data_IF_379763523673
#
_entry.id   IF_379763523673
#
_cell.length_a   1.000
_cell.length_b   1.000
_cell.length_c   1.000
_cell.angle_alpha   90.00
_cell.angle_beta   90.00
_cell.angle_gamma   90.00
#
_symmetry.space_group_name_H-M   'P 1'
#
loop_
_entity.id
_entity.type
_entity.pdbx_description
1 polymer ?
#
# COMPACT_ATOMS: atom_id res chain seq x y z
N UNK A 1 10.50 4.11 -13.87
CA UNK A 1 10.78 5.67 -14.47
C UNK A 1 8.98 6.04 -14.75
N UNK A 2 8.25 5.49 -15.61
CA UNK A 2 7.10 5.55 -15.99
C UNK A 2 6.00 5.30 -15.43
N UNK A 3 6.06 4.49 -14.59
CA UNK A 3 5.19 3.26 -13.15
C UNK A 3 5.23 4.63 -11.95
N UNK A 4 6.54 4.76 -11.85
CA UNK A 4 6.73 6.06 -10.50
C UNK A 4 5.99 7.46 -10.70
N UNK A 5 6.43 7.55 -11.96
CA UNK A 5 5.90 8.87 -12.33
C UNK A 5 4.19 8.94 -12.58
N UNK A 6 3.80 7.91 -12.85
CA UNK A 6 2.14 7.74 -12.60
C UNK A 6 1.74 8.09 -11.26
N UNK A 7 2.34 6.81 -10.14
CA UNK A 7 1.62 6.84 -8.23
C UNK A 7 2.45 8.40 -7.90
N UNK A 8 3.67 9.31 -8.16
CA UNK A 8 3.17 10.85 -8.05
C UNK A 8 2.55 11.94 -8.85
N UNK A 9 2.12 11.62 -9.80
CA UNK A 9 0.84 12.46 -10.62
C UNK A 9 0.00 12.16 -9.74
N UNK A 10 -0.70 10.78 -9.53
CA UNK A 10 -1.84 10.35 -8.76
C UNK A 10 -1.90 11.09 -7.24
N UNK A 11 -0.80 11.16 -6.38
CA UNK A 11 -0.67 11.52 -5.23
C UNK A 11 -0.51 13.65 -5.72
N UNK A 12 -0.43 13.78 -6.05
CA UNK A 12 -0.44 15.17 -6.67
C UNK A 12 -1.87 15.35 -6.92
N UNK A 13 -2.61 15.00 -7.62
CA UNK A 13 -3.92 14.95 -8.15
C UNK A 13 -5.03 14.47 -6.62
N UNK A 14 -4.38 13.82 -5.71
CA UNK A 14 -4.71 13.54 -4.41
C UNK A 14 -4.63 15.06 -3.79
N UNK A 15 -3.45 15.61 -3.48
CA UNK A 15 -3.62 16.55 -3.19
C UNK A 15 -4.05 17.71 -3.23
N UNK A 16 -4.18 18.29 -4.19
CA UNK A 16 -4.74 19.36 -5.29
C UNK A 16 -6.31 19.16 -4.99
N UNK A 17 -7.38 18.37 -4.83
CA UNK A 17 -8.11 17.75 -4.38
C UNK A 17 -8.23 17.24 -3.34
N UNK A 18 -7.38 17.85 -1.99
CA UNK A 18 -7.91 17.60 -0.71
C UNK A 18 -7.96 15.98 0.11
N UNK A 19 -7.44 14.77 -0.62
CA UNK A 19 -7.67 13.89 -0.54
C UNK A 19 -6.58 13.11 -0.15
N UNK A 20 -5.12 13.92 0.03
CA UNK A 20 -3.93 13.55 1.06
C UNK A 20 -3.25 14.82 1.35
N UNK A 21 -2.73 14.88 2.73
CA UNK A 21 -2.00 15.60 2.98
C UNK A 21 -0.65 15.86 2.64
N UNK A 22 -0.31 16.85 2.03
CA UNK A 22 1.35 16.97 1.49
C UNK A 22 2.96 16.39 2.49
N UNK A 23 2.22 16.19 3.65
CA UNK A 23 3.41 15.47 4.30
C UNK A 23 2.82 14.37 4.92
N UNK A 24 1.46 13.64 4.11
CA UNK A 24 1.33 12.41 4.93
C UNK A 24 2.18 11.32 4.50
N UNK A 25 1.86 10.01 4.56
CA UNK A 25 3.12 8.98 4.28
C UNK A 25 1.94 8.62 3.49
N UNK A 26 3.28 7.63 2.78
CA UNK A 26 3.73 7.51 1.25
C UNK A 26 3.00 5.87 1.53
N UNK A 27 3.91 4.94 2.36
CA UNK A 27 3.46 3.76 2.27
C UNK A 27 2.48 3.84 3.32
N UNK A 28 1.56 4.23 4.01
CA UNK A 28 0.84 4.01 4.88
C UNK A 28 -0.63 4.38 3.61
N UNK A 29 -0.21 5.14 2.56
CA UNK A 29 -1.53 5.22 1.01
C UNK A 29 -1.65 3.83 0.66
N UNK A 30 -0.19 2.95 0.64
CA UNK A 30 -0.60 2.12 -0.53
C UNK A 30 -1.35 0.58 0.93
N UNK A 31 -0.85 0.71 1.92
CA UNK A 31 -1.51 -0.37 2.82
C UNK A 31 -2.93 -0.44 2.94
N UNK A 32 -3.41 -1.81 3.38
CA UNK A 32 -5.10 -2.40 3.08
C UNK A 32 -5.16 -1.41 4.37
N UNK A 33 -6.55 -1.08 4.13
CA UNK A 33 -7.59 -0.42 4.98
C UNK A 33 -7.43 -0.93 5.74
N UNK A 34 -7.66 -2.04 6.36
CA UNK A 34 -7.95 -3.02 7.01
C UNK A 34 -6.30 -2.91 8.80
N UNK A 35 -5.86 -2.29 7.80
CA UNK A 35 -3.91 -2.10 8.82
C UNK A 35 -3.96 -0.84 9.03
N UNK A 36 -5.04 0.44 8.61
CA UNK A 36 -5.01 1.43 8.97
C UNK A 36 -4.21 2.24 7.93
N UNK A 37 -4.55 1.47 6.96
CA UNK A 37 -3.90 1.94 5.77
C UNK A 37 -5.18 3.03 4.71
N UNK A 38 -4.84 3.50 3.51
CA UNK A 38 -5.63 3.59 2.49
C UNK A 38 -6.32 3.21 1.63
N UNK A 39 -5.68 1.64 1.11
CA UNK A 39 -6.07 0.72 0.25
C UNK A 39 -5.61 1.12 -1.24
N UNK A 40 -4.79 2.08 -1.48
CA UNK A 40 -4.68 2.05 -3.22
C UNK A 40 -3.34 1.31 -3.19
N UNK A 41 -3.76 0.83 -4.47
CA UNK A 41 -2.67 0.21 -5.14
C UNK A 41 -1.69 0.83 -5.76
N UNK A 42 -0.11 0.46 -5.52
CA UNK A 42 0.63 0.77 -6.17
C UNK A 42 1.11 0.18 -7.55
N UNK A 43 1.42 1.31 -8.17
CA UNK A 43 1.30 0.94 -10.00
C UNK A 43 2.34 -0.94 -9.90
N UNK A 44 3.66 -0.01 -9.68
CA UNK A 44 4.59 -0.70 -9.80
C UNK A 44 4.61 -2.06 -9.28
N UNK A 45 4.06 -1.97 -7.78
CA UNK A 45 3.85 -3.10 -7.37
C UNK A 45 2.87 -4.42 -8.12
N UNK A 46 1.91 -3.33 -8.61
CA UNK A 46 0.31 -4.46 -9.12
C UNK A 46 1.11 -4.98 -10.51
N UNK A 47 2.19 -4.11 -11.43
CA UNK A 47 2.84 -4.86 -12.25
C UNK A 47 3.64 -6.22 -12.21
N UNK A 48 4.55 -6.17 -11.19
CA UNK A 48 5.44 -7.12 -10.44
C UNK A 48 4.56 -8.25 -10.38
N UNK A 49 3.52 -8.05 -9.50
CA UNK A 49 2.22 -8.79 -8.82
C UNK A 49 1.52 -9.68 -9.96
N UNK A 50 1.39 -9.39 -11.15
CA UNK A 50 1.18 -10.01 -12.19
C UNK A 50 1.88 -10.34 -13.09
N UNK A 51 3.32 -10.09 -13.22
CA UNK A 51 4.46 -10.65 -13.67
C UNK A 51 5.10 -12.52 -12.92
N UNK A 52 4.83 -12.21 -11.39
CA UNK A 52 4.44 -13.48 -10.58
C UNK A 52 3.70 -14.10 -11.39
N UNK A 53 2.61 -13.98 -10.95
CA UNK A 53 1.17 -14.38 -11.31
C UNK A 53 1.30 -15.12 -12.63
N UNK A 54 1.44 -14.73 -13.88
CA UNK A 54 2.17 -14.96 -14.93
C UNK A 54 2.61 -16.18 -14.96
N UNK A 55 4.34 -16.29 -13.85
CA UNK A 55 5.00 -16.92 -14.23
C UNK A 55 4.39 -18.13 -13.10
N UNK A 56 3.68 -18.12 -12.28
CA UNK A 56 2.83 -19.20 -11.48
C UNK A 56 2.06 -19.93 -12.24
N UNK A 57 1.11 -19.18 -13.34
CA UNK A 57 0.42 -19.60 -14.12
C UNK A 57 0.70 -20.73 -15.22
N UNK A 58 1.80 -20.01 -15.92
CA UNK A 58 2.41 -21.18 -16.94
C UNK A 58 3.56 -21.83 -16.30
N UNK A 59 4.04 -21.61 -14.90
CA UNK A 59 4.66 -23.13 -14.94
C UNK A 59 3.62 -24.19 -13.83
N UNK A 60 2.44 -24.05 -13.74
CA UNK A 60 1.49 -24.95 -13.16
C UNK A 60 0.54 -25.44 -14.56
N UNK A 61 0.85 -24.58 -15.32
CA UNK A 61 -0.38 -24.95 -16.89
C UNK A 61 0.72 -26.25 -17.39
N UNK A 62 -0.81 -27.25 -17.71
CA UNK A 62 -0.10 -28.42 -18.73
C UNK A 62 -0.56 -28.33 -19.91
N UNK A 63 -0.99 -27.03 -20.55
CA UNK A 63 -1.63 -26.64 -21.95
C UNK A 63 -0.03 -26.66 -22.38
N UNK A 64 -0.38 -27.63 -23.91
CA UNK A 64 0.97 -27.60 -25.00
C UNK A 64 1.64 -26.38 -25.57
N UNK A 65 0.77 -25.46 -25.72
CA UNK A 65 1.32 -24.23 -25.47
C UNK A 65 2.00 -23.45 -24.50
N UNK A 66 2.01 -23.75 -23.40
CA UNK A 66 2.67 -22.79 -22.45
C UNK A 66 3.70 -24.03 -21.73
N UNK A 67 3.47 -25.36 -22.07
CA UNK A 67 4.50 -25.79 -21.64
C UNK A 67 6.11 -25.56 -23.07
N UNK A 68 5.39 -25.13 -24.15
CA UNK A 68 6.65 -24.65 -24.70
C UNK A 68 6.85 -23.36 -24.32
N UNK A 69 6.14 -22.43 -23.94
CA UNK A 69 6.86 -21.15 -23.33
C UNK A 69 7.51 -21.17 -21.88
N UNK A 70 7.10 -22.46 -21.29
CA UNK A 70 8.00 -22.51 -20.24
C UNK A 70 9.68 -23.11 -20.47
N UNK A 71 9.33 -24.10 -21.63
CA UNK A 71 10.80 -24.77 -21.90
C UNK A 71 11.65 -23.64 -22.72
N UNK A 72 10.94 -22.67 -22.86
CA UNK A 72 12.27 -21.38 -23.54
C UNK A 72 12.32 -20.81 -22.46
N UNK A 73 11.85 -20.50 -21.51
CA UNK A 73 12.10 -19.89 -20.51
C UNK A 73 12.07 -18.21 -20.22
N UNK A 74 10.96 -18.04 -21.12
CA UNK A 74 10.68 -16.38 -21.48
C UNK A 74 10.50 -15.69 -20.14
N UNK A 75 10.19 -16.25 -19.27
CA UNK A 75 9.01 -15.54 -18.18
C UNK A 75 10.69 -15.34 -16.82
N UNK A 76 11.57 -14.47 -17.00
CA UNK A 76 12.40 -14.69 -15.53
C UNK A 76 12.15 -14.02 -14.59
N UNK A 77 11.86 -15.11 -13.69
CA UNK A 77 11.13 -14.33 -12.44
C UNK A 77 11.71 -15.40 -11.18
N UNK A 78 12.40 -14.76 -10.47
CA UNK A 78 13.50 -15.91 -8.97
C UNK A 78 12.07 -16.25 -7.97
N UNK A 79 11.15 -15.31 -7.53
CA UNK A 79 10.30 -15.88 -6.86
C UNK A 79 9.18 -15.69 -6.54
N UNK A 80 7.81 -16.16 -6.60
CA UNK A 80 6.89 -15.93 -6.99
C UNK A 80 5.60 -15.78 -5.73
N UNK A 81 5.19 -16.78 -4.80
CA UNK A 81 4.41 -17.16 -3.82
C UNK A 81 4.58 -16.36 -2.36
N UNK A 82 5.86 -15.38 -2.51
CA UNK A 82 6.21 -14.12 -1.04
C UNK A 82 5.99 -12.61 -1.40
N UNK A 83 6.07 -12.41 -2.58
CA UNK A 83 6.44 -10.80 -3.26
C UNK A 83 5.30 -9.81 -2.78
N UNK A 84 4.15 -10.13 -2.71
CA UNK A 84 3.21 -9.50 -1.99
C UNK A 84 3.70 -9.42 -0.39
N UNK A 85 3.67 -10.35 0.29
CA UNK A 85 3.63 -10.54 1.87
C UNK A 85 4.96 -9.56 2.24
N UNK A 86 5.80 -9.76 1.67
CA UNK A 86 6.92 -9.06 1.77
C UNK A 86 6.85 -8.04 1.32
N UNK A 87 6.56 -7.45 0.26
CA UNK A 87 6.38 -6.07 -0.03
C UNK A 87 5.63 -5.37 1.29
N UNK A 88 4.35 -6.30 1.81
CA UNK A 88 3.45 -5.18 2.47
C UNK A 88 3.65 -5.35 3.83
N UNK A 89 4.80 -5.95 4.54
CA UNK A 89 5.62 -6.16 5.75
C UNK A 89 6.77 -5.22 5.99
N UNK A 90 7.26 -4.39 4.86
CA UNK A 90 8.34 -3.65 4.47
C UNK A 90 7.41 -2.35 4.13
N UNK A 91 6.52 -2.01 3.73
CA UNK A 91 5.75 -1.10 3.82
C UNK A 91 4.96 -0.84 5.23
N UNK A 92 4.77 -1.60 6.02
CA UNK A 92 4.39 -1.43 7.48
C UNK A 92 5.12 -0.66 8.47
N UNK A 93 6.46 -2.10 8.32
CA UNK A 93 8.20 -1.44 8.85
C UNK A 93 8.00 0.00 8.82
N UNK A 94 8.55 0.36 7.36
CA UNK A 94 8.47 1.91 6.74
C UNK A 94 7.89 2.02 7.69
N UNK A 95 6.25 2.44 7.35
CA UNK A 95 5.46 3.23 7.86
C UNK A 95 5.44 3.70 9.35
N UNK A 96 5.46 2.55 10.41
CA UNK A 96 5.85 2.28 12.20
C UNK A 96 6.67 2.78 13.01
N UNK A 97 7.71 2.80 11.69
CA UNK A 97 9.27 3.15 12.07
C UNK A 97 9.41 4.52 12.09
N UNK A 98 8.55 5.31 11.50
CA UNK A 98 8.64 6.36 11.77
C UNK A 98 8.31 7.53 12.41
N UNK A 99 9.57 8.30 13.31
CA UNK A 99 9.76 9.37 14.38
C UNK A 99 7.82 9.84 14.51
N UNK A 100 7.96 10.59 13.74
CA UNK A 100 6.63 11.31 13.74
C UNK A 100 5.39 10.60 12.53
N UNK A 101 5.09 10.03 11.77
CA UNK A 101 3.78 9.19 11.46
C UNK A 101 3.60 7.84 11.93
N UNK A 102 4.89 7.26 12.62
CA UNK A 102 4.34 6.09 12.87
C UNK A 102 3.67 6.47 14.88
N UNK A 103 3.80 7.32 15.33
CA UNK A 103 4.06 8.02 16.81
C UNK A 103 2.36 7.64 17.02
N UNK A 104 1.26 7.56 16.39
CA UNK A 104 -0.28 7.40 16.54
C UNK A 104 0.04 5.77 16.93
N UNK A 105 0.85 4.95 16.27
CA UNK A 105 0.42 3.24 16.38
C UNK A 105 1.21 3.26 17.62
N UNK A 106 2.29 3.43 18.42
CA UNK A 106 2.97 3.62 19.63
C UNK A 106 2.16 3.82 20.67
N UNK A 107 1.38 5.00 20.42
CA UNK A 107 0.28 5.34 21.65
C UNK A 107 -0.69 5.07 21.96
N UNK A 108 -1.30 4.28 20.84
CA UNK A 108 -2.53 3.09 20.88
C UNK A 108 -2.17 1.84 20.97
N UNK A 109 -1.30 1.58 21.00
CA UNK A 109 -1.00 0.08 21.34
C UNK A 109 -1.12 -0.28 22.45
N UNK A 110 -1.94 -1.68 22.86
CA UNK A 110 -2.31 -1.81 24.25
C UNK A 110 -3.42 -1.37 24.82
N UNK A 111 -3.46 -0.16 24.15
CA UNK A 111 -4.65 0.81 24.84
C UNK A 111 -6.08 0.59 24.23
N UNK A 112 -6.32 0.10 23.16
CA UNK A 112 -7.28 -0.01 22.06
C UNK A 112 -7.44 -1.23 21.38
N UNK A 113 -8.32 -1.56 21.07
CA UNK A 113 -8.80 -2.63 20.65
C UNK A 113 -8.48 -2.69 18.76
N UNK A 114 -6.90 -3.22 18.23
CA UNK A 114 -6.45 -2.76 17.12
C UNK A 114 -7.51 -3.23 16.31
N UNK A 115 -8.39 -4.10 15.81
CA UNK A 115 -9.25 -4.40 14.80
C UNK A 115 -10.63 -3.39 14.66
N UNK A 116 -10.69 -2.83 15.54
CA UNK A 116 -12.28 -1.76 15.72
C UNK A 116 -11.72 -0.51 15.40
N UNK A 117 -10.24 -0.47 15.53
CA UNK A 117 -9.59 0.95 15.52
C UNK A 117 -9.78 1.48 13.93
N UNK A 118 -9.68 0.42 12.98
CA UNK A 118 -9.49 0.98 11.71
C UNK A 118 -11.43 0.40 11.22
N UNK A 119 -12.28 0.18 11.88
CA UNK A 119 -13.35 0.18 11.31
C UNK A 119 -13.78 1.47 10.76
N UNK A 120 -13.73 2.89 10.67
CA UNK A 120 -14.22 3.29 10.08
C UNK A 120 -13.49 3.85 8.80
N UNK A 121 -12.14 2.94 8.37
CA UNK A 121 -11.76 3.12 7.07
C UNK A 121 -12.23 1.97 6.59
N UNK A 122 -13.31 0.98 7.10
CA UNK A 122 -13.73 -0.39 6.51
C UNK A 122 -15.02 0.27 6.04
N UNK A 123 -16.03 0.71 7.01
CA UNK A 123 -17.28 0.99 6.82
C UNK A 123 -17.62 2.35 6.54
N UNK A 124 -16.45 3.36 6.92
CA UNK A 124 -16.88 4.47 6.77
C UNK A 124 -17.52 4.86 4.98
N UNK A 125 -18.35 5.92 5.45
CA UNK A 125 -19.22 7.07 4.16
C UNK A 125 -18.00 8.16 4.69
N UNK A 126 -17.06 8.61 5.02
CA UNK A 126 -16.27 9.88 5.11
C UNK A 126 -16.21 10.62 3.47
N UNK A 127 -16.22 11.52 3.55
CA UNK A 127 -15.93 12.57 2.48
C UNK A 127 -14.13 12.15 2.51
N UNK A 128 -13.53 12.17 1.29
CA UNK A 128 -12.23 11.99 1.32
C UNK A 128 -11.27 12.80 1.77
N UNK A 129 -11.56 14.35 1.78
CA UNK A 129 -11.37 15.29 2.55
C UNK A 129 -11.12 15.26 4.10
N UNK A 130 -12.51 14.49 4.66
CA UNK A 130 -12.30 14.69 6.04
C UNK A 130 -11.72 13.45 6.62
N UNK A 131 -11.59 11.92 5.63
CA UNK A 131 -10.50 11.07 5.56
C UNK A 131 -9.22 11.69 5.88
N UNK A 132 -8.69 12.63 4.88
CA UNK A 132 -7.38 12.95 4.93
C UNK A 132 -6.93 13.75 6.09
N UNK A 133 -7.89 14.82 6.57
CA UNK A 133 -7.45 15.51 7.51
C UNK A 133 -7.43 14.78 8.73
N UNK A 134 -7.75 13.39 9.25
CA UNK A 134 -7.67 12.33 10.24
C UNK A 134 -6.67 11.84 9.73
N UNK A 135 -6.49 11.70 8.59
CA UNK A 135 -4.87 10.88 8.81
C UNK A 135 -3.81 11.90 9.30
N UNK A 136 -4.00 12.73 8.22
CA UNK A 136 -2.92 13.78 8.68
C UNK A 136 -2.88 14.17 10.13
N UNK A 137 -3.51 14.20 10.96
CA UNK A 137 -3.80 14.46 12.61
C UNK A 137 -2.55 13.28 12.97
N UNK A 138 -3.57 12.10 12.57
CA UNK A 138 -2.82 10.49 13.29
C UNK A 138 -1.21 10.83 12.74
N UNK A 139 -0.78 11.14 11.48
CA UNK A 139 0.83 11.37 11.22
C UNK A 139 1.23 12.58 12.19
N UNK A 140 0.52 13.60 12.39
CA UNK A 140 1.49 14.60 13.16
C UNK A 140 1.60 15.51 11.74
N UNK A 141 0.85 15.38 10.97
CA UNK A 141 1.24 16.06 9.42
C UNK A 141 0.36 17.40 9.86
N UNK A 142 -0.23 17.42 10.50
CA UNK A 142 -0.84 19.14 11.33
C UNK A 142 -0.15 19.82 12.07
N UNK A 143 0.49 20.93 11.63
CA UNK A 143 0.73 22.14 13.31
C UNK A 143 0.19 22.18 13.94
N UNK A 144 0.33 21.12 15.47
CA UNK A 144 -0.40 21.48 16.22
C UNK A 144 0.41 22.52 17.53
N UNK A 145 0.32 23.91 17.62
CA UNK A 145 0.95 24.75 18.76
C UNK A 145 0.86 23.70 19.94
N UNK A 146 1.98 23.04 20.08
CA UNK A 146 2.67 22.52 21.38
C UNK A 146 3.74 23.22 21.97
#
# INVERSE_FOLDING_TARGET
>A
MELDSLDRKTRKRMTIHYALHPCSDVDRLYLPRKLGGRGLLKVKQTVEEEKHALADYVKNSTEPALLEVKNREVIKVKQTNKYRKTTMQIRADSWHNKALNGQFLEKVKGKVDEEKTWLWLINGTLKKETEALIFAAQEQAIRTNA
#
